data_IF_365907196888
#
_entry.id   IF_365907196888
#
_cell.length_a   1.000
_cell.length_b   1.000
_cell.length_c   1.000
_cell.angle_alpha   90.00
_cell.angle_beta   90.00
_cell.angle_gamma   90.00
#
_symmetry.space_group_name_H-M   'P 1'
#
loop_
_entity.id
_entity.type
_entity.pdbx_description
1 polymer ?
#
# COMPACT_ATOMS: atom_id res chain seq x y z
N UNK A 1 -12.67 -5.16 -1.22
CA UNK A 1 -13.42 -6.11 -0.75
C UNK A 1 -14.76 -5.22 0.14
N UNK A 2 -15.69 -5.23 -0.19
CA UNK A 2 -16.86 -4.58 0.70
C UNK A 2 -16.76 -4.76 1.93
N UNK A 3 -16.50 -4.16 3.15
CA UNK A 3 -15.94 -4.19 4.10
C UNK A 3 -17.47 -5.50 4.70
N UNK A 4 -19.03 -4.85 4.97
CA UNK A 4 -19.61 -5.75 4.71
C UNK A 4 -19.46 -7.08 4.18
N UNK A 5 -19.09 -7.66 3.01
CA UNK A 5 -19.05 -8.56 2.51
C UNK A 5 -18.17 -9.35 3.47
N UNK A 6 -16.38 -8.71 4.08
CA UNK A 6 -15.84 -9.60 4.99
C UNK A 6 -16.37 -9.98 6.08
N UNK A 7 -17.27 -9.24 6.54
CA UNK A 7 -17.92 -8.76 7.87
C UNK A 7 -18.57 -9.92 7.89
N UNK A 8 -19.44 -10.25 6.94
CA UNK A 8 -20.23 -11.36 7.18
C UNK A 8 -20.02 -12.63 6.56
N UNK A 9 -18.49 -12.54 6.16
CA UNK A 9 -17.75 -14.35 5.59
C UNK A 9 -17.23 -14.48 7.02
N UNK A 10 -16.86 -13.34 7.79
CA UNK A 10 -16.09 -13.52 9.28
C UNK A 10 -17.35 -14.33 10.15
N UNK A 11 -18.86 -13.45 10.25
CA UNK A 11 -19.85 -13.76 10.90
C UNK A 11 -20.31 -15.24 10.81
N UNK A 12 -20.43 -15.67 9.69
CA UNK A 12 -20.87 -17.46 9.29
C UNK A 12 -19.79 -18.21 9.51
N UNK A 13 -18.55 -18.01 9.12
CA UNK A 13 -17.27 -18.73 9.97
C UNK A 13 -17.74 -18.90 11.72
N UNK A 14 -17.62 -18.02 12.35
CA UNK A 14 -17.54 -18.01 13.62
C UNK A 14 -18.74 -19.10 14.00
N UNK A 15 -20.03 -18.31 13.01
CA UNK A 15 -21.45 -18.89 13.45
C UNK A 15 -21.30 -20.63 13.52
N UNK A 16 -20.73 -21.56 12.44
CA UNK A 16 -21.14 -22.83 11.89
C UNK A 16 -19.79 -23.28 12.93
N UNK A 17 -18.70 -22.26 13.29
CA UNK A 17 -17.62 -23.01 14.28
C UNK A 17 -18.24 -22.90 16.12
N UNK A 18 -19.02 -22.28 16.36
CA UNK A 18 -19.34 -22.61 17.68
C UNK A 18 -20.57 -23.88 17.48
N UNK A 19 -21.70 -23.70 16.36
CA UNK A 19 -22.46 -24.75 16.51
C UNK A 19 -21.71 -26.15 16.70
N UNK A 20 -20.75 -26.27 15.87
CA UNK A 20 -19.69 -27.36 15.63
C UNK A 20 -19.21 -27.92 16.60
N UNK A 21 -18.60 -27.07 17.04
CA UNK A 21 -18.67 -27.04 19.05
C UNK A 21 -19.38 -27.83 19.72
N UNK A 22 -20.18 -26.82 19.96
CA UNK A 22 -21.97 -27.25 20.61
C UNK A 22 -21.93 -29.00 20.76
N UNK A 23 -22.36 -28.93 19.12
CA UNK A 23 -22.67 -31.22 18.40
C UNK A 23 -21.79 -32.00 19.58
N UNK A 24 -19.89 -31.19 19.39
CA UNK A 24 -19.43 -31.95 19.64
C UNK A 24 -19.12 -31.84 21.14
N UNK A 25 -19.51 -30.84 22.05
CA UNK A 25 -19.37 -31.01 23.47
C UNK A 25 -20.75 -32.07 23.90
N UNK A 26 -21.92 -32.70 23.29
CA UNK A 26 -22.50 -33.04 23.45
C UNK A 26 -22.37 -34.76 22.79
N UNK A 27 -21.67 -34.82 21.83
CA UNK A 27 -21.43 -36.54 21.16
C UNK A 27 -19.91 -37.05 21.77
N UNK A 28 -18.90 -36.05 21.94
CA UNK A 28 -17.62 -36.77 22.25
C UNK A 28 -16.74 -35.79 22.99
N UNK A 29 -17.25 -35.65 24.59
CA UNK A 29 -16.55 -34.32 25.30
C UNK A 29 -15.41 -34.33 25.49
N UNK A 30 -14.71 -35.82 25.49
CA UNK A 30 -13.12 -35.74 25.33
C UNK A 30 -12.71 -35.44 24.39
N UNK A 31 -13.19 -35.49 22.72
CA UNK A 31 -12.26 -35.01 21.63
C UNK A 31 -12.71 -33.23 21.80
N UNK A 32 -13.56 -32.50 22.54
CA UNK A 32 -14.19 -30.97 22.40
C UNK A 32 -12.50 -30.23 22.95
N UNK A 33 -11.71 -30.35 23.55
CA UNK A 33 -10.53 -29.45 24.11
C UNK A 33 -9.97 -29.49 22.54
N UNK A 34 -9.26 -30.42 22.08
CA UNK A 34 -8.86 -30.43 20.74
C UNK A 34 -9.27 -29.49 19.56
N UNK A 35 -10.56 -30.37 19.74
CA UNK A 35 -11.45 -29.39 18.41
C UNK A 35 -11.46 -27.42 18.91
N UNK A 36 -11.02 -27.31 19.75
CA UNK A 36 -11.68 -25.93 20.25
C UNK A 36 -10.15 -25.16 20.48
N UNK A 37 -9.20 -26.20 20.80
CA UNK A 37 -7.76 -25.40 20.69
C UNK A 37 -7.34 -25.44 18.87
N UNK A 38 -8.32 -26.33 17.86
CA UNK A 38 -7.84 -26.18 16.38
C UNK A 38 -8.73 -24.92 15.88
N UNK A 39 -10.20 -24.48 16.26
CA UNK A 39 -11.15 -23.61 16.04
C UNK A 39 -10.00 -22.35 16.31
N UNK A 40 -9.85 -22.26 17.90
CA UNK A 40 -9.28 -20.95 18.38
C UNK A 40 -7.95 -20.55 17.07
N UNK A 41 -6.84 -21.38 17.21
CA UNK A 41 -5.74 -21.63 16.19
C UNK A 41 -6.03 -20.90 14.75
N UNK A 42 -7.24 -21.90 14.05
CA UNK A 42 -8.01 -21.07 12.87
C UNK A 42 -8.54 -19.86 12.80
N UNK A 43 -8.86 -19.58 13.98
CA UNK A 43 -9.48 -18.18 13.79
C UNK A 43 -8.52 -17.36 14.17
N UNK A 44 -7.37 -17.23 14.85
CA UNK A 44 -6.09 -16.75 14.81
C UNK A 44 -5.42 -16.42 13.96
N UNK A 45 -5.52 -17.33 13.51
CA UNK A 45 -4.85 -17.01 11.59
C UNK A 45 -5.67 -16.42 10.71
N UNK A 46 -6.68 -16.84 10.82
CA UNK A 46 -7.74 -15.93 9.47
C UNK A 46 -7.56 -14.84 10.22
N UNK A 47 -7.91 -14.28 11.22
CA UNK A 47 -7.61 -12.65 11.84
C UNK A 47 -6.08 -12.22 11.17
N UNK A 48 -4.85 -12.74 11.78
CA UNK A 48 -3.96 -12.59 11.34
C UNK A 48 -3.83 -11.78 10.05
N UNK A 49 -4.19 -12.70 8.72
CA UNK A 49 -4.11 -12.59 7.91
C UNK A 49 -5.41 -11.72 6.99
N UNK A 50 -6.57 -11.48 8.15
CA UNK A 50 -7.41 -10.36 7.69
C UNK A 50 -6.96 -9.25 7.75
N UNK A 51 -5.61 -8.84 8.69
CA UNK A 51 -5.33 -7.48 9.50
C UNK A 51 -4.10 -7.55 8.44
N UNK A 52 -3.67 -8.70 8.04
CA UNK A 52 -2.35 -7.64 7.05
C UNK A 52 -2.97 -7.76 5.56
N UNK A 53 -3.80 -8.43 5.28
CA UNK A 53 -4.57 -8.11 3.98
C UNK A 53 -4.87 -6.90 3.50
N UNK A 54 -6.12 -6.25 5.08
CA UNK A 54 -6.58 -4.94 5.19
C UNK A 54 -5.36 -3.66 5.49
N UNK A 55 -4.27 -4.02 5.99
CA UNK A 55 -3.21 -2.73 6.16
C UNK A 55 -2.67 -2.69 5.00
N UNK A 56 -2.41 -3.74 4.31
CA UNK A 56 -1.81 -3.73 2.98
C UNK A 56 -2.62 -2.97 1.96
N UNK A 57 -3.90 -3.06 2.03
CA UNK A 57 -4.89 -2.46 1.18
C UNK A 57 -4.83 -1.33 0.71
N UNK A 58 -4.66 -1.08 2.38
CA UNK A 58 -4.99 0.45 2.49
C UNK A 58 -3.80 0.91 2.08
N UNK A 59 -2.41 0.77 2.40
CA UNK A 59 -0.99 0.90 1.88
C UNK A 59 -1.30 1.49 0.90
N UNK A 60 -1.51 0.03 -0.12
CA UNK A 60 -1.52 0.37 -1.82
C UNK A 60 -2.44 1.74 -2.06
N UNK A 61 -3.84 1.96 -1.00
CA UNK A 61 -4.68 2.95 -1.61
C UNK A 61 -3.72 4.41 -1.51
N UNK A 62 -2.49 4.61 -0.40
CA UNK A 62 -1.94 5.67 -0.45
C UNK A 62 -0.87 5.75 -1.23
N UNK A 63 -0.12 4.27 -1.76
CA UNK A 63 0.91 4.48 -2.75
C UNK A 63 0.23 4.84 -3.87
N UNK A 64 -1.41 5.09 -4.27
CA UNK A 64 -1.64 5.10 -5.74
C UNK A 64 -2.00 6.79 -5.62
N UNK A 65 -2.09 6.74 -4.50
CA UNK A 65 -2.69 8.34 -4.53
C UNK A 65 -1.31 9.17 -4.68
N UNK A 66 -0.31 8.67 -3.82
CA UNK A 66 1.09 9.24 -4.13
C UNK A 66 1.78 9.39 -5.58
N UNK A 67 1.33 8.20 -6.30
CA UNK A 67 1.78 7.90 -7.55
C UNK A 67 1.34 9.07 -8.34
N UNK A 68 -0.42 9.38 -8.18
CA UNK A 68 -1.69 10.01 -8.99
C UNK A 68 -0.81 11.66 -8.58
N UNK A 69 -0.17 12.28 -7.38
CA UNK A 69 0.10 13.20 -7.17
C UNK A 69 1.43 13.63 -7.47
N UNK A 70 2.66 12.78 -7.28
CA UNK A 70 3.42 12.61 -7.71
C UNK A 70 3.60 13.27 -9.73
N UNK A 71 3.00 12.28 -10.48
CA UNK A 71 2.99 12.37 -11.57
C UNK A 71 2.18 13.53 -12.05
N UNK A 72 1.03 14.17 -11.45
CA UNK A 72 0.83 15.60 -11.89
C UNK A 72 1.88 16.68 -11.50
N UNK A 73 1.95 16.35 -9.91
CA UNK A 73 3.49 17.81 -9.86
C UNK A 73 4.68 18.00 -10.59
N UNK A 74 5.10 16.60 -11.39
CA UNK A 74 6.48 16.09 -12.06
C UNK A 74 6.11 16.76 -13.21
N UNK A 75 4.73 16.31 -13.70
CA UNK A 75 4.08 17.28 -15.56
C UNK A 75 4.34 18.64 -15.39
N UNK A 76 3.79 18.84 -13.95
CA UNK A 76 3.92 20.66 -14.31
C UNK A 76 5.17 21.09 -13.72
N UNK A 77 6.02 20.40 -13.08
CA UNK A 77 7.42 20.60 -12.76
C UNK A 77 8.10 21.16 -14.00
N UNK A 78 8.24 20.22 -15.33
CA UNK A 78 8.36 20.11 -16.48
C UNK A 78 8.06 20.81 -17.30
N UNK A 79 6.45 21.09 -17.29
CA UNK A 79 5.92 22.38 -18.22
C UNK A 79 6.47 23.43 -17.56
N UNK A 80 6.82 23.79 -16.56
CA UNK A 80 7.53 25.32 -16.14
C UNK A 80 9.11 25.22 -16.46
N UNK A 81 9.49 24.35 -15.88
CA UNK A 81 10.86 24.55 -16.51
C UNK A 81 11.03 24.30 -17.86
N UNK A 82 10.50 23.92 -18.98
CA UNK A 82 10.30 23.76 -20.57
C UNK A 82 9.74 25.80 -20.76
N UNK A 83 9.09 26.32 -20.10
CA UNK A 83 8.62 27.61 -20.48
C UNK A 83 9.44 28.50 -19.83
N UNK A 84 10.40 28.35 -18.67
CA UNK A 84 11.50 29.19 -18.26
C UNK A 84 12.73 29.36 -19.08
N UNK A 85 12.98 27.95 -19.47
CA UNK A 85 14.55 27.69 -20.34
C UNK A 85 13.87 28.17 -21.81
N UNK A 86 12.70 27.91 -22.40
CA UNK A 86 12.47 29.15 -23.78
C UNK A 86 11.91 30.67 -23.28
N UNK A 87 11.84 31.19 -22.41
CA UNK A 87 11.98 32.62 -21.79
C UNK A 87 13.49 32.82 -22.11
N UNK A 88 14.84 32.18 -20.70
CA UNK A 88 16.30 32.34 -21.02
C UNK A 88 16.48 32.50 -22.71
N UNK A 89 16.22 31.23 -23.30
CA UNK A 89 16.52 31.42 -24.58
C UNK A 89 15.83 32.53 -25.47
N UNK A 90 14.96 33.08 -25.18
CA UNK A 90 14.06 33.95 -25.79
C UNK A 90 14.85 35.83 -25.22
N UNK A 91 15.21 35.31 -24.15
CA UNK A 91 16.22 36.59 -23.62
C UNK A 91 18.12 36.47 -24.17
N UNK A 92 18.17 35.55 -24.50
CA UNK A 92 19.74 35.11 -25.42
C UNK A 92 20.58 34.59 -24.59
N UNK A 93 20.32 34.45 -23.26
CA UNK A 93 20.68 34.05 -22.10
C UNK A 93 20.70 32.10 -22.53
N UNK A 94 21.47 31.61 -23.09
CA UNK A 94 21.36 30.11 -22.98
C UNK A 94 21.90 29.16 -21.71
N UNK A 95 20.83 28.30 -20.91
CA UNK A 95 20.73 27.45 -20.01
C UNK A 95 21.76 26.66 -19.46
N UNK A 96 21.49 25.78 -20.99
CA UNK A 96 22.49 24.59 -21.21
C UNK A 96 24.23 24.84 -21.62
N UNK A 97 24.64 26.07 -21.79
CA UNK A 97 25.23 26.67 -22.09
C UNK A 97 26.45 27.54 -20.64
N UNK A 98 25.69 27.93 -19.84
CA UNK A 98 26.08 28.11 -18.59
C UNK A 98 26.30 27.48 -17.69
N UNK A 99 25.15 26.57 -17.46
CA UNK A 99 25.64 24.80 -16.56
C UNK A 99 26.98 24.19 -16.87
N UNK A 100 27.34 24.21 -18.30
CA UNK A 100 28.53 23.80 -18.55
C UNK A 100 29.36 24.20 -18.08
N UNK A 101 29.71 25.40 -18.16
CA UNK A 101 30.80 26.20 -17.51
C UNK A 101 31.12 26.33 -15.78
N UNK A 102 29.55 26.24 -15.71
CA UNK A 102 29.52 26.37 -13.71
C UNK A 102 30.12 24.24 -13.41
N UNK A 103 29.84 23.38 -14.32
CA UNK A 103 30.39 22.27 -13.70
C UNK A 103 31.51 21.73 -14.50
N UNK A 104 32.57 22.93 -14.65
CA UNK A 104 33.84 22.63 -14.95
C UNK A 104 34.52 22.14 -13.69
N UNK A 105 35.66 21.48 -12.70
CA UNK A 105 35.88 21.70 -11.96
C UNK A 105 36.69 22.45 -12.01
N UNK A 106 36.74 23.71 -10.77
CA UNK A 106 37.68 24.70 -10.73
C UNK A 106 39.49 24.24 -11.09
N UNK A 107 39.68 23.08 -11.40
CA UNK A 107 41.30 22.71 -11.27
C UNK A 107 41.56 22.06 -12.54
N UNK A 108 40.60 22.28 -13.68
CA UNK A 108 40.97 22.65 -14.74
C UNK A 108 41.29 24.01 -15.83
N UNK A 109 41.46 24.71 -14.95
CA UNK A 109 42.21 25.94 -15.97
C UNK A 109 43.72 26.32 -14.91
N UNK A 110 45.09 25.25 -15.52
CA UNK A 110 45.95 26.14 -15.94
C UNK A 110 46.60 25.64 -17.57
#
# INVERSE_FOLDING_TARGET
MNKTAVFITFASVATVSIITAAVLLAVRPDASATLIQLIGTALALIAVFAGTVYGLGKQGEKIDTIQRQTNGTNTALHAENTRLTNLLIQRGINPDADTIEARKPAHARE
#
